data_IF_633513517251
#
_entry.id   IF_633513517251
#
_cell.length_a   1.000
_cell.length_b   1.000
_cell.length_c   1.000
_cell.angle_alpha   90.00
_cell.angle_beta   90.00
_cell.angle_gamma   90.00
#
_symmetry.space_group_name_H-M   'P 1'
#
loop_
_entity.id
_entity.type
_entity.pdbx_description
1 polymer ?
#
# COMPACT_ATOMS: atom_id res chain seq x y z
N UNK A 1 -10.37 -10.57 3.35
CA UNK A 1 -12.03 -9.77 3.05
C UNK A 1 -12.28 -9.28 3.91
N UNK A 2 -11.68 -8.41 4.88
CA UNK A 2 -12.34 -7.50 6.15
C UNK A 2 -12.70 -6.00 5.55
N UNK A 3 -11.60 -5.48 4.91
CA UNK A 3 -11.50 -4.32 3.96
C UNK A 3 -12.64 -3.84 3.67
N UNK A 4 -13.36 -4.75 2.42
CA UNK A 4 -14.69 -4.43 1.96
C UNK A 4 -15.78 -4.18 3.07
N UNK A 5 -15.79 -5.09 3.87
CA UNK A 5 -16.70 -4.57 5.08
C UNK A 5 -16.47 -3.71 6.01
N UNK A 6 -15.41 -3.29 6.23
CA UNK A 6 -15.10 -2.28 7.13
C UNK A 6 -15.70 -1.11 6.20
N UNK A 7 -15.39 -0.93 5.29
CA UNK A 7 -15.68 0.29 4.80
C UNK A 7 -17.13 0.18 4.43
N UNK A 8 -18.03 -0.83 4.22
CA UNK A 8 -19.79 -0.84 4.65
C UNK A 8 -20.11 -0.15 6.23
N UNK A 9 -19.37 -0.52 6.93
CA UNK A 9 -19.26 -0.52 8.33
C UNK A 9 -19.70 0.79 8.50
N UNK A 10 -18.47 1.44 8.50
CA UNK A 10 -18.01 2.75 8.51
C UNK A 10 -18.85 3.84 8.02
N UNK A 11 -19.81 3.75 6.71
CA UNK A 11 -20.99 4.34 5.91
C UNK A 11 -19.90 5.02 4.41
N UNK A 12 -18.77 4.36 4.41
CA UNK A 12 -18.30 4.55 2.81
C UNK A 12 -18.91 4.01 2.12
N UNK A 13 -18.90 4.54 0.89
CA UNK A 13 -19.44 3.57 -0.30
C UNK A 13 -18.29 3.16 -0.55
N UNK A 14 -18.79 1.90 -1.10
CA UNK A 14 -17.00 0.91 -2.21
C UNK A 14 -17.52 1.50 -3.56
N UNK A 15 -17.23 2.22 -4.09
CA UNK A 15 -17.16 3.10 -5.55
C UNK A 15 -16.48 1.46 -6.16
N UNK A 16 -16.18 1.67 -7.69
CA UNK A 16 -15.30 0.85 -8.48
C UNK A 16 -13.84 1.42 -7.98
N UNK A 17 -13.17 2.42 -8.32
CA UNK A 17 -11.87 2.88 -7.72
C UNK A 17 -11.49 2.55 -6.14
N UNK A 18 -12.18 2.38 -5.66
CA UNK A 18 -11.83 2.37 -4.00
C UNK A 18 -11.57 0.56 -4.19
N UNK A 19 -12.24 -0.45 -5.06
CA UNK A 19 -12.44 -1.81 -5.11
C UNK A 19 -11.32 -1.70 -5.90
N UNK A 20 -11.05 -1.52 -6.76
CA UNK A 20 -10.14 -1.73 -7.43
C UNK A 20 -8.35 -0.82 -6.88
N UNK A 21 -8.52 0.08 -5.82
CA UNK A 21 -7.13 -0.18 -5.51
C UNK A 21 -7.17 -0.84 -4.27
N UNK A 22 -7.70 -0.86 -3.46
CA UNK A 22 -7.85 -2.33 -2.40
C UNK A 22 -7.64 -3.51 -2.95
N UNK A 23 -7.89 -4.21 -4.33
CA UNK A 23 -7.62 -5.37 -5.01
C UNK A 23 -6.32 -5.17 -5.19
N UNK A 24 -5.45 -4.38 -5.75
CA UNK A 24 -4.29 -3.99 -6.10
C UNK A 24 -3.48 -4.26 -4.91
N UNK A 25 -3.74 -3.62 -3.60
CA UNK A 25 -3.38 -3.43 -2.49
C UNK A 25 -3.16 -5.03 -1.66
N UNK A 26 -4.16 -5.72 -2.37
CA UNK A 26 -4.03 -6.93 -1.43
C UNK A 26 -3.53 -8.04 -2.31
N UNK A 27 -3.20 -8.00 -3.75
CA UNK A 27 -2.98 -8.52 -4.66
C UNK A 27 -1.40 -8.62 -4.85
N UNK A 28 -0.57 -7.39 -3.72
CA UNK A 28 0.76 -7.47 -4.22
C UNK A 28 1.16 -7.66 -2.12
N UNK A 29 2.30 -8.04 -2.31
CA UNK A 29 2.77 -8.25 -0.99
C UNK A 29 4.31 -7.54 -0.80
N UNK A 30 4.35 -6.40 -1.88
CA UNK A 30 5.37 -5.66 -1.58
C UNK A 30 4.48 -4.21 -0.79
N UNK A 31 5.30 -3.72 -0.83
CA UNK A 31 5.55 -1.90 -1.04
C UNK A 31 5.15 -1.23 -2.25
N UNK A 32 4.22 -0.51 -2.19
CA UNK A 32 3.94 0.11 -3.73
C UNK A 32 3.82 1.61 -3.13
N UNK A 33 4.36 2.30 -4.50
CA UNK A 33 3.88 3.78 -4.35
C UNK A 33 2.85 4.02 -4.62
N UNK A 34 1.94 5.14 -4.39
CA UNK A 34 1.15 6.10 -5.01
C UNK A 34 0.97 6.00 -6.87
N UNK A 35 1.88 6.02 -7.07
CA UNK A 35 2.51 6.42 -8.65
C UNK A 35 2.39 5.04 -9.16
N UNK A 36 2.94 3.82 -8.44
CA UNK A 36 2.12 2.50 -9.04
C UNK A 36 1.04 2.20 -8.78
N UNK A 37 0.37 2.30 -7.85
CA UNK A 37 -1.12 2.28 -7.34
C UNK A 37 -1.96 2.72 -8.43
N UNK A 38 -1.38 4.03 -9.22
CA UNK A 38 -1.91 4.99 -10.22
C UNK A 38 -1.92 4.23 -11.18
N UNK A 39 -0.98 3.78 -11.78
CA UNK A 39 -0.53 2.99 -13.24
C UNK A 39 -1.43 1.90 -13.38
N UNK A 40 -1.39 1.23 -12.13
CA UNK A 40 -2.20 -0.12 -12.44
C UNK A 40 -3.51 -0.01 -12.15
N UNK A 41 -3.94 1.05 -11.28
CA UNK A 41 -5.39 1.49 -11.57
C UNK A 41 -5.95 1.87 -12.51
N UNK A 42 -5.16 2.84 -13.50
CA UNK A 42 -5.58 3.53 -14.99
C UNK A 42 -5.53 3.15 -16.13
N UNK A 43 -4.75 1.39 -16.27
CA UNK A 43 -4.70 0.39 -16.75
C UNK A 43 -5.95 -0.81 -16.89
N UNK A 44 -6.87 -0.48 -15.57
CA UNK A 44 -8.08 -1.58 -15.23
C UNK A 44 -9.27 -0.09 -15.53
N UNK A 45 -8.93 1.16 -15.04
CA UNK A 45 -9.95 2.68 -15.13
C UNK A 45 -9.21 3.70 -15.92
N UNK A 46 -9.29 4.00 -17.16
CA UNK A 46 -8.55 4.91 -18.08
C UNK A 46 -8.57 5.97 -17.48
N UNK A 47 -10.35 6.58 -16.62
CA UNK A 47 -10.39 7.77 -16.61
C UNK A 47 -10.65 8.09 -14.70
N UNK A 48 -9.26 7.27 -14.55
CA UNK A 48 -8.55 7.46 -13.24
C UNK A 48 -7.84 8.81 -13.09
N UNK A 49 -8.04 9.73 -12.14
CA UNK A 49 -7.53 10.76 -11.47
C UNK A 49 -6.77 10.54 -10.41
N UNK A 50 -5.29 10.91 -9.82
CA UNK A 50 -4.49 10.91 -9.60
C UNK A 50 -5.04 11.56 -7.96
N UNK A 51 -5.80 12.35 -8.08
CA UNK A 51 -6.19 13.17 -6.71
C UNK A 51 -7.25 11.80 -6.21
N UNK A 52 -8.05 11.01 -6.94
CA UNK A 52 -8.87 10.05 -6.33
C UNK A 52 -7.79 9.33 -5.77
N UNK A 53 -6.66 8.55 -6.13
CA UNK A 53 -5.80 7.59 -5.56
C UNK A 53 -5.59 8.13 -4.47
N UNK A 54 -4.80 9.36 -4.02
CA UNK A 54 -4.24 9.85 -2.91
C UNK A 54 -5.45 9.83 -2.23
N UNK A 55 -6.66 10.51 -2.15
CA UNK A 55 -8.38 10.57 -1.79
C UNK A 55 -8.11 9.13 -0.96
N UNK A 56 -8.24 8.38 -1.52
CA UNK A 56 -8.54 6.81 -1.15
C UNK A 56 -7.57 6.23 -0.46
N UNK A 57 -6.30 6.42 -0.09
CA UNK A 57 -5.36 5.98 0.76
C UNK A 57 -5.07 6.73 1.74
N UNK A 58 -5.27 7.85 1.49
CA UNK A 58 -5.52 8.83 3.28
C UNK A 58 -6.76 8.22 4.00
N UNK A 59 -8.27 7.72 3.29
CA UNK A 59 -9.26 7.35 3.49
C UNK A 59 -8.70 5.73 4.29
N UNK A 60 -8.26 4.89 3.30
CA UNK A 60 -7.53 3.47 3.92
C UNK A 60 -6.69 3.29 5.11
N UNK A 61 -5.60 4.51 5.37
CA UNK A 61 -4.65 5.05 6.09
C UNK A 61 -5.61 5.22 7.82
N UNK A 62 -6.51 6.32 7.42
CA UNK A 62 -7.45 6.76 8.28
C UNK A 62 -8.48 5.45 8.91
N UNK A 63 -8.99 4.31 7.91
CA UNK A 63 -9.42 3.25 8.58
C UNK A 63 -8.41 2.05 9.00
N UNK A 64 -7.54 2.42 9.49
CA UNK A 64 -6.30 1.36 9.43
C UNK A 64 -6.84 0.45 8.49
N UNK A 65 -6.84 0.21 7.54
CA UNK A 65 -7.11 -0.63 6.54
C UNK A 65 -5.20 -1.30 5.59
N UNK A 66 -4.74 0.09 5.53
CA UNK A 66 -3.44 0.21 4.74
C UNK A 66 -2.20 0.93 5.89
N UNK A 67 -1.09 0.96 5.48
CA UNK A 67 -0.17 1.31 6.24
C UNK A 67 0.60 2.27 5.14
N UNK A 68 1.67 3.05 6.02
CA UNK A 68 2.44 3.87 5.18
C UNK A 68 3.46 4.05 5.72
N UNK A 69 4.38 3.82 4.86
CA UNK A 69 6.12 3.17 5.28
C UNK A 69 7.03 4.53 4.43
N UNK A 70 7.56 5.14 5.25
CA UNK A 70 9.15 5.47 4.71
C UNK A 70 10.09 4.51 4.39
N UNK A 71 10.38 4.13 3.31
CA UNK A 71 11.25 2.86 2.98
C UNK A 71 12.66 3.97 2.47
N UNK A 72 12.28 4.87 2.98
CA UNK A 72 13.53 6.41 2.75
C UNK A 72 13.79 6.75 1.30
N UNK A 73 14.84 7.58 0.71
CA UNK A 73 14.50 8.27 -0.38
C UNK A 73 13.44 9.59 -0.38
N UNK A 74 12.85 10.13 -1.34
CA UNK A 74 11.31 10.56 -1.25
C UNK A 74 9.95 10.00 -1.66
N UNK A 75 10.18 9.17 -1.65
CA UNK A 75 8.99 7.94 -2.00
C UNK A 75 8.01 7.53 -0.82
N UNK A 76 6.50 7.71 -0.07
CA UNK A 76 5.95 6.85 0.11
C UNK A 76 5.92 5.71 -0.02
N UNK A 77 5.63 4.90 0.52
CA UNK A 77 5.01 3.37 0.23
C UNK A 77 3.71 2.92 1.23
N UNK A 78 2.68 2.35 0.37
CA UNK A 78 1.76 1.69 0.82
C UNK A 78 1.57 0.22 0.97
N UNK A 79 0.84 -0.19 1.80
CA UNK A 79 0.64 -1.98 1.77
C UNK A 79 -0.73 -1.97 2.67
N UNK A 80 -1.07 -3.24 2.60
CA UNK A 80 -2.24 -3.66 3.59
C UNK A 80 -2.19 -3.93 5.13
N UNK A 81 -2.64 -3.46 6.15
CA UNK A 81 -2.41 -4.04 7.23
C UNK A 81 -2.17 -5.34 7.79
N UNK A 82 -2.63 -6.10 7.00
CA UNK A 82 -2.98 -7.40 6.83
C UNK A 82 -1.51 -8.21 6.60
N UNK A 83 -1.03 -7.55 5.88
CA UNK A 83 0.18 -7.77 5.48
C UNK A 83 1.30 -8.35 6.68
N UNK A 84 2.13 -9.78 6.43
CA UNK A 84 3.09 -9.97 7.30
C UNK A 84 4.18 -8.92 7.51
N UNK A 85 4.82 -9.30 8.57
CA UNK A 85 5.90 -7.97 9.02
C UNK A 85 7.01 -8.48 7.91
N UNK A 86 7.67 -8.39 7.14
CA UNK A 86 9.03 -8.14 6.87
C UNK A 86 9.55 -7.16 6.24
N UNK A 87 10.69 -7.24 6.32
CA UNK A 87 12.13 -6.17 6.34
C UNK A 87 12.22 -5.75 4.72
N UNK A 88 13.00 -4.18 5.15
CA UNK A 88 13.16 -3.58 3.51
C UNK A 88 14.88 -3.14 4.19
N UNK A 89 15.73 -3.64 2.82
CA UNK A 89 16.80 -3.07 2.74
C UNK A 89 16.84 -1.78 1.51
N UNK A 90 17.39 -0.70 2.05
CA UNK A 90 17.18 0.53 1.55
C UNK A 90 18.53 0.99 1.04
N UNK A 91 18.94 1.32 -0.27
CA UNK A 91 20.11 1.64 -0.46
C UNK A 91 20.01 3.20 -0.47
N UNK A 92 20.45 3.96 -0.01
CA UNK A 92 21.00 5.13 0.54
C UNK A 92 21.43 6.47 -0.72
N UNK A 93 22.04 5.72 -1.33
CA UNK A 93 23.02 6.56 -3.06
C UNK A 93 21.52 6.20 -4.17
N UNK A 94 21.03 5.10 -4.00
CA UNK A 94 20.31 5.10 -5.73
C UNK A 94 18.85 4.70 -4.51
N UNK A 95 18.42 4.64 -3.63
CA UNK A 95 16.86 4.86 -3.90
C UNK A 95 16.04 2.77 -3.57
N UNK A 96 17.19 1.84 -4.39
CA UNK A 96 16.57 0.43 -4.74
C UNK A 96 16.39 -0.04 -3.34
N UNK A 97 15.39 -0.75 -3.01
CA UNK A 97 14.19 -1.73 -2.23
C UNK A 97 14.76 -2.61 -2.34
N UNK A 98 15.01 -4.00 -1.40
CA UNK A 98 15.11 -5.11 -1.17
C UNK A 98 14.88 -5.69 0.10
N UNK A 99 13.48 -6.87 -0.61
CA UNK A 99 13.23 -7.64 1.08
C UNK A 99 14.24 -8.28 1.04
N UNK A 100 13.94 -8.56 2.58
CA UNK A 100 15.00 -9.16 3.95
C UNK A 100 14.15 -10.41 4.62
N UNK A 101 14.24 -11.41 4.59
CA UNK A 101 13.84 -12.36 5.55
C UNK A 101 14.24 -12.12 7.13
N UNK A 102 13.03 -12.90 7.61
CA UNK A 102 13.27 -12.29 8.88
C UNK A 102 14.24 -12.85 9.69
N UNK A 103 15.06 -14.26 9.34
CA UNK A 103 15.85 -14.76 9.86
C UNK A 103 17.27 -14.04 9.32
N UNK A 104 17.48 -13.17 8.73
CA UNK A 104 18.71 -12.01 8.13
C UNK A 104 18.58 -11.64 9.17
N UNK A 105 17.14 -10.79 10.01
CA UNK A 105 17.01 -9.52 10.67
C UNK A 105 17.22 -9.98 12.39
N UNK A 106 16.47 -11.30 12.56
CA UNK A 106 16.49 -11.98 13.80
C UNK A 106 17.53 -11.99 15.31
N UNK A 107 18.99 -11.93 14.27
CA UNK A 107 20.18 -12.67 15.47
C UNK A 107 20.41 -10.82 15.64
N UNK A 108 19.36 -9.68 15.08
CA UNK A 108 20.22 -7.89 15.43
C UNK A 108 18.86 -7.88 16.29
N UNK A 109 17.72 -8.28 16.94
CA UNK A 109 16.69 -8.27 17.43
C UNK A 109 16.76 -8.06 18.99
N UNK A 110 17.99 -7.35 19.32
CA UNK A 110 18.18 -7.72 20.67
C UNK A 110 19.57 -6.66 20.99
#
# INVERSE_FOLDING_TARGET
MSCFQTLKEKGYRLTPQRKVILEILHQTDEHVTAENIYDRVRARLPRANKSTIYRTLELLKKLNLVAETNLGGNSVYYHHIEQAHHHHLVCQECGAIIDLDESVVSPFKD
#
